data_IF_357752039224
#
_entry.id   IF_357752039224
#
_cell.length_a   1.000
_cell.length_b   1.000
_cell.length_c   1.000
_cell.angle_alpha   90.00
_cell.angle_beta   90.00
_cell.angle_gamma   90.00
#
_symmetry.space_group_name_H-M   'P 1'
#
loop_
_entity.id
_entity.type
_entity.pdbx_description
1 polymer ?
#
# COMPACT_ATOMS: atom_id res chain seq x y z
N UNK A 1 22.42 -2.64 -40.67
CA UNK A 1 21.67 -2.69 -40.11
C UNK A 1 21.19 -4.36 -39.06
N UNK A 2 21.93 -4.64 -39.13
CA UNK A 2 22.45 -5.93 -38.24
C UNK A 2 22.58 -5.95 -36.71
N UNK A 3 23.31 -4.60 -36.72
CA UNK A 3 23.76 -3.97 -35.54
C UNK A 3 22.16 -3.17 -34.97
N UNK A 4 21.57 -2.28 -35.66
CA UNK A 4 20.63 -1.42 -35.17
C UNK A 4 19.37 -2.31 -34.85
N UNK A 5 19.18 -3.35 -35.76
CA UNK A 5 18.25 -4.61 -34.99
C UNK A 5 18.88 -5.25 -33.42
N UNK A 6 20.51 -4.98 -33.10
CA UNK A 6 20.74 -5.60 -32.32
C UNK A 6 20.42 -4.75 -30.79
N UNK A 7 20.81 -3.17 -31.00
CA UNK A 7 20.52 -2.05 -30.01
C UNK A 7 19.10 -2.07 -29.96
N UNK A 8 17.85 -2.34 -30.89
CA UNK A 8 16.37 -1.85 -30.87
C UNK A 8 16.15 -3.04 -29.83
N UNK A 9 16.72 -4.52 -30.09
CA UNK A 9 16.25 -5.54 -28.75
C UNK A 9 16.80 -5.53 -27.63
N UNK A 10 18.00 -4.52 -27.36
CA UNK A 10 18.70 -4.24 -26.27
C UNK A 10 17.86 -3.14 -25.63
N UNK A 11 17.38 -2.16 -26.13
CA UNK A 11 16.39 -1.10 -25.43
C UNK A 11 14.96 -1.53 -25.61
N UNK A 12 14.34 -2.30 -26.42
CA UNK A 12 13.31 -3.22 -26.17
C UNK A 12 13.34 -3.59 -24.94
N UNK A 13 15.06 -4.61 -24.21
CA UNK A 13 14.38 -5.56 -23.52
C UNK A 13 14.71 -4.52 -21.76
N UNK A 14 15.41 -3.67 -22.12
CA UNK A 14 15.52 -2.60 -20.94
C UNK A 14 14.40 -1.77 -20.94
N UNK A 15 13.43 -1.39 -21.62
CA UNK A 15 12.19 -1.23 -21.12
C UNK A 15 11.61 -1.92 -20.93
N UNK A 16 11.51 -3.05 -21.28
CA UNK A 16 10.37 -4.38 -20.77
C UNK A 16 10.69 -4.60 -19.13
N UNK A 17 11.85 -4.34 -18.97
CA UNK A 17 12.56 -4.62 -17.38
C UNK A 17 12.14 -3.63 -16.51
N UNK A 18 11.19 -2.33 -16.77
CA UNK A 18 10.96 -1.47 -15.35
C UNK A 18 9.47 -1.25 -15.51
N UNK A 19 8.31 -2.51 -15.79
CA UNK A 19 7.10 -2.30 -16.04
C UNK A 19 6.59 -2.62 -14.37
N UNK A 20 7.76 -3.09 -13.04
CA UNK A 20 6.93 -3.60 -12.23
C UNK A 20 7.12 -2.83 -10.84
N UNK A 21 6.85 -1.17 -11.04
CA UNK A 21 6.36 -0.54 -9.93
C UNK A 21 5.23 -0.66 -8.70
N UNK A 22 5.46 -2.06 -8.07
CA UNK A 22 4.21 -2.24 -6.93
C UNK A 22 4.52 -1.10 -5.57
N UNK A 23 3.09 -0.15 -5.87
CA UNK A 23 3.22 0.58 -4.86
C UNK A 23 2.07 -0.05 -3.71
N UNK A 24 2.95 -0.75 -2.57
CA UNK A 24 2.18 -1.05 -1.48
C UNK A 24 1.95 -0.08 -0.54
N UNK A 25 0.79 0.62 -0.36
CA UNK A 25 0.29 1.55 0.31
C UNK A 25 -0.54 1.03 2.08
N UNK A 26 -0.01 1.89 2.83
CA UNK A 26 -0.78 1.03 4.26
C UNK A 26 -1.50 2.26 4.62
N UNK A 27 -2.45 1.49 5.23
CA UNK A 27 -3.79 2.29 5.77
C UNK A 27 -3.73 2.16 7.33
N UNK A 28 -4.49 2.33 7.95
CA UNK A 28 -5.01 2.04 9.99
C UNK A 28 -6.22 1.25 10.44
N UNK A 29 -6.43 0.67 10.44
CA UNK A 29 -7.90 -0.02 11.27
C UNK A 29 -7.75 0.13 12.44
N UNK A 30 -8.80 0.43 12.98
CA UNK A 30 -9.00 0.06 14.43
C UNK A 30 -9.90 -0.95 14.99
N UNK A 31 -9.74 -1.39 16.55
CA UNK A 31 -10.56 -2.67 16.61
C UNK A 31 -12.00 -2.54 16.47
N UNK A 32 -12.24 -0.78 16.85
CA UNK A 32 -13.80 -0.45 17.25
C UNK A 32 -14.42 -0.47 16.19
N UNK A 33 -13.93 -0.60 14.50
CA UNK A 33 -14.78 0.46 13.34
C UNK A 33 -13.91 -0.72 12.29
N UNK A 34 -15.34 -0.68 10.91
CA UNK A 34 -15.19 -0.94 10.13
C UNK A 34 -14.34 -0.16 9.07
N UNK A 35 -13.62 0.93 9.27
CA UNK A 35 -13.01 1.94 8.66
C UNK A 35 -11.50 2.18 8.61
N UNK A 36 -10.73 1.88 6.94
CA UNK A 36 -9.74 2.35 7.45
C UNK A 36 -8.98 4.11 7.66
N UNK A 37 -8.55 4.29 8.23
CA UNK A 37 -7.96 5.52 8.26
C UNK A 37 -6.31 5.54 7.79
N UNK A 38 -6.21 7.14 8.00
CA UNK A 38 -4.75 7.45 7.17
C UNK A 38 -4.03 7.64 8.83
N UNK A 39 -2.36 7.49 8.50
CA UNK A 39 -1.62 7.53 9.45
C UNK A 39 -1.72 8.92 10.66
N UNK A 40 -2.39 9.83 9.87
CA UNK A 40 -2.75 11.55 10.65
C UNK A 40 -3.90 11.65 10.41
N UNK A 41 -5.18 10.47 10.82
CA UNK A 41 -6.48 11.08 11.45
C UNK A 41 -6.63 11.32 12.51
N UNK A 42 -6.59 12.74 12.71
CA UNK A 42 -7.62 13.12 14.16
C UNK A 42 -8.39 12.36 15.16
N UNK A 43 -9.25 11.69 14.02
CA UNK A 43 -10.22 10.57 15.00
C UNK A 43 -9.51 9.35 15.35
N UNK A 44 -8.43 9.00 15.40
CA UNK A 44 -8.22 7.93 15.70
C UNK A 44 -6.46 8.29 15.68
N UNK A 45 -6.06 8.75 17.88
CA UNK A 45 -5.30 9.39 18.11
C UNK A 45 -4.60 8.02 18.53
N UNK A 46 -5.75 6.53 19.09
CA UNK A 46 -5.09 5.76 19.50
C UNK A 46 -5.20 4.38 19.29
N UNK A 47 -5.10 2.67 19.72
CA UNK A 47 -5.38 2.01 19.64
C UNK A 47 -5.33 1.44 17.53
N UNK A 48 -4.61 2.46 16.73
CA UNK A 48 -4.21 1.75 15.40
C UNK A 48 -3.66 0.83 14.97
N UNK A 49 -3.75 -0.78 14.20
CA UNK A 49 -3.18 -1.35 13.75
C UNK A 49 -2.95 -1.11 12.19
N UNK A 50 -1.43 -0.87 11.53
CA UNK A 50 -1.15 -1.14 10.23
C UNK A 50 -1.90 -2.31 9.32
N UNK A 51 -2.01 -1.84 8.13
CA UNK A 51 -2.83 -2.95 7.30
C UNK A 51 -2.15 -2.92 5.65
N UNK A 52 -2.41 -3.21 5.01
CA UNK A 52 -2.05 -2.82 3.44
C UNK A 52 -3.47 -2.47 2.79
N UNK A 53 -3.41 -1.33 2.41
CA UNK A 53 -4.68 -0.62 1.43
C UNK A 53 -5.43 -1.88 0.65
N UNK A 54 -4.45 -2.90 -0.01
CA UNK A 54 -5.39 -4.20 -0.70
C UNK A 54 -6.10 -5.47 0.30
N UNK A 55 -4.97 -5.12 1.33
CA UNK A 55 -6.20 -6.37 2.53
C UNK A 55 -7.38 -5.50 3.18
N UNK A 56 -7.08 -4.14 3.70
CA UNK A 56 -8.15 -3.41 4.01
C UNK A 56 -9.54 -3.64 2.90
N UNK A 57 -8.95 -3.60 1.44
CA UNK A 57 -10.40 -3.96 0.65
C UNK A 57 -10.55 -4.97 0.26
N UNK A 58 -9.79 -6.45 0.86
CA UNK A 58 -10.11 -7.33 0.94
C UNK A 58 -10.95 -7.81 1.75
N UNK A 59 -10.79 -7.42 3.23
CA UNK A 59 -11.65 -7.69 4.32
C UNK A 59 -12.86 -6.65 4.01
N UNK A 60 -13.12 -6.22 3.51
CA UNK A 60 -14.50 -5.29 3.27
C UNK A 60 -14.31 -4.11 4.35
N UNK A 61 -12.97 -3.75 4.37
CA UNK A 61 -12.96 -2.13 4.97
C UNK A 61 -13.50 -1.08 4.58
N UNK A 62 -14.15 0.09 5.10
CA UNK A 62 -14.37 1.48 4.21
C UNK A 62 -13.68 2.40 5.00
N UNK A 63 -13.13 3.33 3.71
CA UNK A 63 -12.18 4.13 3.95
C UNK A 63 -13.09 5.04 4.58
N UNK A 64 -12.15 6.18 5.51
CA UNK A 64 -12.51 7.37 5.89
C UNK A 64 -13.09 8.40 5.45
N UNK A 65 -14.26 9.10 5.35
CA UNK A 65 -14.59 10.32 4.71
C UNK A 65 -13.35 11.32 5.11
N UNK A 66 -13.23 11.57 6.21
CA UNK A 66 -12.86 12.66 6.87
C UNK A 66 -11.22 12.91 6.64
N UNK A 67 -10.32 11.12 6.48
CA UNK A 67 -9.23 11.17 6.80
C UNK A 67 -8.49 11.40 5.41
N UNK A 68 -9.12 11.45 4.33
CA UNK A 68 -8.32 10.99 2.83
C UNK A 68 -7.24 10.03 2.91
N UNK A 69 -7.84 9.08 2.94
CA UNK A 69 -6.67 7.93 3.14
C UNK A 69 -6.05 7.74 2.13
N UNK A 70 -6.58 7.78 0.75
CA UNK A 70 -6.52 7.98 -1.10
C UNK A 70 -4.69 8.44 -0.76
N UNK A 71 -4.13 9.22 -0.13
CA UNK A 71 -2.87 10.24 -0.41
C UNK A 71 -1.55 9.44 0.30
N UNK A 72 -1.53 8.78 1.06
CA UNK A 72 -0.17 8.28 1.81
C UNK A 72 0.39 7.29 0.75
N UNK A 73 1.81 7.76 0.13
CA UNK A 73 3.08 7.16 -0.29
C UNK A 73 3.57 6.16 0.90
N UNK A 74 4.10 5.52 0.44
CA UNK A 74 4.85 4.26 1.76
C UNK A 74 5.85 5.17 2.42
N UNK A 75 5.38 5.04 3.77
CA UNK A 75 6.59 4.59 4.91
C UNK A 75 6.79 3.46 5.45
N UNK A 76 8.07 2.99 5.44
CA UNK A 76 9.06 1.33 5.68
C UNK A 76 8.73 1.23 7.16
N UNK A 77 8.15 -0.19 7.05
CA UNK A 77 8.69 -1.23 8.12
C UNK A 77 8.15 -0.95 9.59
N UNK A 78 7.06 -1.30 10.04
CA UNK A 78 6.86 -2.58 10.64
C UNK A 78 5.42 -3.39 10.83
N UNK A 79 5.42 -4.48 10.82
CA UNK A 79 4.65 -5.32 11.22
C UNK A 79 4.25 -5.26 12.77
N UNK A 80 3.75 -4.66 13.23
CA UNK A 80 3.26 -4.70 14.73
C UNK A 80 2.49 -6.41 14.85
N UNK A 81 2.89 -7.63 14.57
CA UNK A 81 2.35 -8.60 15.62
C UNK A 81 1.71 -8.37 16.61
N UNK A 82 1.00 -9.49 17.14
CA UNK A 82 0.36 -10.00 18.30
C UNK A 82 -1.19 -9.32 18.59
N UNK A 83 -2.41 -10.28 18.72
CA UNK A 83 -2.11 -11.54 19.43
C UNK A 83 -3.23 -12.00 19.24
N UNK A 84 -3.41 -13.45 18.31
CA UNK A 84 -4.73 -13.83 18.92
C UNK A 84 -5.27 -14.35 20.48
N UNK A 85 -6.20 -14.22 20.63
CA UNK A 85 -6.96 -13.91 21.92
C UNK A 85 -7.06 -15.81 22.49
N UNK A 86 -6.67 -15.96 22.87
CA UNK A 86 -6.77 -16.95 23.91
C UNK A 86 -6.01 -17.39 25.38
#
# INVERSE_FOLDING_TARGET
MKNFIRIACLMAFLFLANISRSSAQTVYVTESGKKYHAKNCDIVKTGKKGLELAEAKKQGYEPCKSCKADAIKAEEKKAPAKKGKK
#
